data_IF_887045614235
#
_entry.id   IF_887045614235
#
_cell.length_a   1.000
_cell.length_b   1.000
_cell.length_c   1.000
_cell.angle_alpha   90.00
_cell.angle_beta   90.00
_cell.angle_gamma   90.00
#
_symmetry.space_group_name_H-M   'P 1'
#
loop_
_entity.id
_entity.type
_entity.pdbx_description
1 polymer ?
#
# COMPACT_ATOMS: atom_id res chain seq x y z
N UNK A 1 -2.49 -1.62 25.89
CA UNK A 1 -2.07 -0.45 24.62
C UNK A 1 -2.51 1.10 23.97
N UNK A 2 -1.81 1.96 23.88
CA UNK A 2 -2.52 3.35 24.14
C UNK A 2 -2.70 3.69 22.74
N UNK A 3 -2.04 3.13 21.98
CA UNK A 3 -2.81 3.16 20.46
C UNK A 3 -1.20 2.90 19.17
N UNK A 4 -1.59 3.13 17.88
CA UNK A 4 -0.72 2.91 16.89
C UNK A 4 -0.26 3.70 15.95
N UNK A 5 1.03 4.29 15.42
CA UNK A 5 1.32 4.82 14.40
C UNK A 5 1.84 4.20 13.90
N UNK A 6 1.21 4.60 12.72
CA UNK A 6 0.97 3.77 11.07
C UNK A 6 1.62 4.61 10.00
N UNK A 7 3.08 4.54 9.72
CA UNK A 7 4.29 5.16 8.51
C UNK A 7 4.23 4.34 7.31
N UNK A 8 3.90 5.55 6.69
CA UNK A 8 3.65 5.89 5.29
C UNK A 8 4.82 4.84 4.24
N UNK A 9 4.92 4.86 3.46
CA UNK A 9 5.48 4.50 2.35
C UNK A 9 6.67 4.77 2.27
N UNK A 10 8.24 4.27 2.29
CA UNK A 10 9.59 4.67 3.48
C UNK A 10 10.48 5.35 1.94
N UNK A 11 10.37 3.78 0.88
CA UNK A 11 11.19 4.28 -0.60
C UNK A 11 12.69 4.51 -0.19
N UNK A 12 13.40 3.97 0.97
CA UNK A 12 14.81 4.35 0.69
C UNK A 12 15.28 5.90 1.77
N UNK A 13 14.57 6.69 1.62
CA UNK A 13 13.82 7.12 3.06
C UNK A 13 14.48 7.35 4.40
N UNK A 14 15.87 7.03 4.53
CA UNK A 14 16.19 6.15 5.64
C UNK A 14 16.31 7.88 6.57
N UNK A 15 16.89 8.87 6.48
CA UNK A 15 16.95 9.86 7.23
C UNK A 15 15.48 10.70 7.93
N UNK A 16 14.89 11.05 6.83
CA UNK A 16 13.50 10.76 6.89
C UNK A 16 12.67 10.21 8.11
N UNK A 17 13.13 8.82 8.05
CA UNK A 17 12.33 7.67 8.86
C UNK A 17 13.20 8.02 9.94
N UNK A 18 14.26 7.59 10.02
CA UNK A 18 14.38 8.66 11.86
C UNK A 18 14.23 9.87 12.47
N UNK A 19 14.28 10.60 11.60
CA UNK A 19 13.61 12.30 11.92
C UNK A 19 12.03 12.58 12.38
N UNK A 20 11.52 11.38 11.77
CA UNK A 20 9.90 10.80 12.02
C UNK A 20 9.48 10.19 13.07
N UNK A 21 10.77 9.04 13.67
CA UNK A 21 10.69 8.09 14.66
C UNK A 21 10.89 9.05 15.72
N UNK A 22 12.05 9.74 15.88
CA UNK A 22 12.57 10.75 16.86
C UNK A 22 11.19 11.61 17.19
N UNK A 23 10.62 12.53 16.04
CA UNK A 23 9.47 13.25 16.46
C UNK A 23 7.94 12.61 16.88
N UNK A 24 8.02 11.48 16.71
CA UNK A 24 6.49 11.04 17.49
C UNK A 24 6.97 10.18 18.70
N UNK A 25 8.00 9.82 18.77
CA UNK A 25 8.76 9.33 20.24
C UNK A 25 8.16 8.13 20.44
N UNK A 26 9.67 7.05 20.73
CA UNK A 26 8.94 5.52 20.83
C UNK A 26 8.80 5.21 22.26
N UNK A 27 7.62 4.75 22.90
CA UNK A 27 6.74 4.80 23.41
C UNK A 27 6.58 3.40 22.95
N UNK A 28 6.36 2.43 24.46
CA UNK A 28 6.54 0.98 24.26
C UNK A 28 4.54 1.04 24.73
N UNK A 29 4.27 1.98 25.07
CA UNK A 29 2.34 1.73 25.12
C UNK A 29 1.96 1.59 23.75
N UNK A 30 2.62 2.08 22.94
CA UNK A 30 2.15 2.52 21.28
C UNK A 30 2.91 1.03 19.87
N UNK A 31 2.54 0.89 19.40
CA UNK A 31 3.06 0.32 18.33
C UNK A 31 3.24 1.04 17.23
N UNK A 32 4.49 0.66 16.41
CA UNK A 32 4.81 1.20 15.21
C UNK A 32 4.08 0.05 14.15
N UNK A 33 3.70 0.62 13.01
CA UNK A 33 3.42 0.07 11.72
C UNK A 33 3.87 0.36 10.41
N UNK A 34 4.28 -0.43 9.60
CA UNK A 34 4.72 0.27 8.52
C UNK A 34 3.99 -0.31 7.59
N UNK A 35 3.58 0.46 6.20
CA UNK A 35 2.60 0.32 5.73
C UNK A 35 2.99 -0.68 4.13
N UNK A 36 4.53 -0.76 4.51
CA UNK A 36 5.50 -1.83 2.97
C UNK A 36 6.19 -0.75 2.81
N UNK A 37 6.69 -0.89 1.60
CA UNK A 37 7.22 -0.25 0.11
C UNK A 37 8.58 0.74 1.07
N UNK A 38 9.04 -0.07 1.54
CA UNK A 38 10.64 0.29 2.18
C UNK A 38 11.31 0.17 0.88
N UNK A 39 11.63 -0.36 0.27
CA UNK A 39 12.79 -0.16 -0.86
C UNK A 39 12.16 0.40 -2.05
N UNK A 40 13.42 0.54 -3.30
CA UNK A 40 13.30 0.74 -4.58
C UNK A 40 13.26 2.76 -4.20
N UNK A 41 13.79 3.59 -5.10
CA UNK A 41 13.32 4.75 -5.27
C UNK A 41 14.48 5.21 -4.76
N UNK A 42 14.48 5.83 -3.61
CA UNK A 42 15.20 6.47 -2.39
C UNK A 42 16.88 6.24 -2.23
N UNK A 43 17.28 6.13 -2.01
CA UNK A 43 19.07 6.17 -1.68
C UNK A 43 19.66 5.53 -0.59
N UNK A 44 18.78 5.01 0.16
CA UNK A 44 19.53 4.56 1.52
C UNK A 44 18.41 3.37 1.86
N UNK A 45 18.17 2.41 0.55
CA UNK A 45 17.40 1.59 1.21
C UNK A 45 17.44 -0.10 1.92
N UNK A 46 19.09 -0.05 2.22
CA UNK A 46 19.83 -1.12 2.83
C UNK A 46 19.30 -0.53 4.21
N UNK A 47 19.84 0.91 4.52
CA UNK A 47 19.31 1.07 5.74
C UNK A 47 17.75 1.32 6.43
N UNK A 48 17.09 1.57 5.83
CA UNK A 48 15.83 1.54 5.77
C UNK A 48 15.10 -0.01 5.66
N UNK A 49 15.68 -1.20 5.20
CA UNK A 49 15.06 -2.34 5.79
C UNK A 49 15.76 -3.09 7.01
N UNK A 50 17.01 -3.26 7.28
CA UNK A 50 17.80 -3.49 8.19
C UNK A 50 17.06 -2.52 9.47
N UNK A 51 16.83 -1.66 9.40
CA UNK A 51 16.48 -0.42 10.57
C UNK A 51 14.70 -1.09 11.12
N UNK A 52 13.76 -1.09 9.73
CA UNK A 52 12.62 -1.91 9.84
C UNK A 52 12.32 -3.03 11.01
N UNK A 53 13.11 -4.14 9.97
CA UNK A 53 13.75 -5.29 10.68
C UNK A 53 13.76 -5.77 11.86
N UNK A 54 14.96 -4.80 12.15
CA UNK A 54 15.20 -4.78 13.91
C UNK A 54 14.21 -4.52 14.06
N UNK A 55 13.50 -3.07 14.46
CA UNK A 55 12.40 -3.06 14.89
C UNK A 55 10.75 -4.19 15.15
N UNK A 56 10.83 -4.62 14.20
CA UNK A 56 9.76 -6.02 14.06
C UNK A 56 10.86 -7.13 15.25
N UNK A 57 11.86 -7.24 14.50
CA UNK A 57 12.26 -8.86 15.26
C UNK A 57 12.11 -7.94 16.58
N UNK A 58 12.20 -7.04 17.27
CA UNK A 58 12.41 -6.48 18.73
C UNK A 58 10.62 -6.56 18.98
N UNK A 59 10.29 -6.77 18.38
CA UNK A 59 8.33 -6.54 18.67
C UNK A 59 8.37 -5.82 18.99
N UNK A 60 8.84 -3.96 18.50
CA UNK A 60 8.55 -2.74 18.93
C UNK A 60 7.74 -2.47 17.28
N UNK A 61 7.51 -2.84 16.55
CA UNK A 61 7.17 -2.30 14.98
C UNK A 61 6.35 -3.95 14.39
N UNK A 62 5.28 -3.47 13.61
CA UNK A 62 4.46 -4.39 12.65
C UNK A 62 5.09 -3.89 11.34
N UNK A 63 5.18 -4.78 10.26
CA UNK A 63 5.45 -4.30 8.53
C UNK A 63 4.41 -5.15 8.24
N UNK A 64 4.11 -4.32 6.98
CA UNK A 64 3.44 -5.79 6.23
C UNK A 64 3.91 -5.42 4.53
N UNK A 65 3.18 -6.39 3.94
CA UNK A 65 4.40 -6.36 2.98
C UNK A 65 4.11 -5.14 1.58
N UNK A 66 4.62 -4.49 0.90
CA UNK A 66 3.95 -3.16 -0.15
C UNK A 66 4.62 -4.24 -1.30
N UNK A 67 3.68 -3.30 -2.74
CA UNK A 67 3.76 -3.75 -3.93
C UNK A 67 5.49 -4.31 -4.45
N UNK A 68 6.12 -3.10 -3.90
CA UNK A 68 7.83 -3.32 -4.21
C UNK A 68 8.45 -4.68 -3.39
N UNK A 69 8.10 -4.95 -2.10
CA UNK A 69 8.67 -5.91 -1.76
C UNK A 69 7.98 -6.88 -2.53
N UNK A 70 6.88 -7.22 -2.69
CA UNK A 70 6.10 -8.36 -3.61
C UNK A 70 6.60 -8.13 -4.98
N UNK A 71 6.96 -7.49 -5.61
CA UNK A 71 7.59 -7.86 -6.70
C UNK A 71 8.67 -7.96 -6.99
N UNK A 72 9.75 -7.64 -5.75
CA UNK A 72 11.27 -7.69 -5.90
C UNK A 72 11.53 -9.69 -5.09
N UNK A 73 10.29 -10.24 -4.74
CA UNK A 73 10.05 -11.55 -4.55
C UNK A 73 9.73 -12.13 -5.93
N UNK A 74 8.62 -11.53 -6.56
CA UNK A 74 8.31 -11.94 -7.93
C UNK A 74 9.69 -12.18 -8.84
N UNK A 75 10.56 -11.28 -8.69
CA UNK A 75 11.45 -11.27 -9.80
C UNK A 75 12.58 -12.00 -9.57
N UNK A 76 13.25 -12.25 -7.86
CA UNK A 76 13.80 -13.51 -7.58
C UNK A 76 13.61 -15.03 -7.57
N UNK A 77 12.63 -15.37 -7.64
CA UNK A 77 11.66 -16.36 -8.02
C UNK A 77 11.78 -16.78 -9.68
N UNK A 78 11.72 -15.69 -10.41
CA UNK A 78 11.77 -15.58 -11.86
C UNK A 78 10.53 -15.52 -12.35
N UNK A 79 9.72 -15.34 -11.24
CA UNK A 79 8.60 -15.16 -12.21
C UNK A 79 7.94 -13.98 -12.65
N UNK A 80 6.51 -13.96 -13.33
CA UNK A 80 5.87 -12.95 -14.04
C UNK A 80 5.72 -11.66 -13.23
N UNK A 81 6.35 -10.25 -13.90
CA UNK A 81 6.56 -9.23 -13.54
C UNK A 81 6.01 -8.56 -14.93
N UNK A 82 4.81 -7.61 -14.36
CA UNK A 82 3.72 -6.71 -15.65
C UNK A 82 5.43 -6.27 -16.41
N UNK A 83 4.87 -6.05 -17.43
CA UNK A 83 6.65 -5.33 -18.58
C UNK A 83 6.37 -3.96 -18.29
N UNK A 84 5.97 -2.97 -17.32
CA UNK A 84 6.02 -1.67 -16.45
C UNK A 84 7.80 -1.83 -15.34
N UNK A 85 7.76 -3.01 -15.00
CA UNK A 85 8.42 -3.14 -13.52
C UNK A 85 10.02 -3.55 -14.25
N UNK A 86 10.42 -3.19 -14.89
CA UNK A 86 11.62 -3.27 -15.09
C UNK A 86 12.99 -2.59 -14.52
N UNK A 87 12.63 -1.57 -13.83
CA UNK A 87 13.36 -0.97 -12.83
C UNK A 87 12.98 -0.83 -11.62
N UNK A 88 13.75 -2.13 -10.65
CA UNK A 88 13.71 -2.10 -9.36
C UNK A 88 14.85 -1.97 -8.87
N UNK A 89 15.10 -0.69 -8.06
CA UNK A 89 16.58 -0.69 -8.01
C UNK A 89 16.93 -1.32 -6.37
N UNK A 90 16.02 -1.67 -5.82
CA UNK A 90 16.96 -2.87 -4.73
C UNK A 90 17.07 -4.49 -5.29
N UNK A 91 16.86 -5.13 -6.88
CA UNK A 91 16.83 -5.99 -7.21
C UNK A 91 18.83 -6.04 -8.02
N UNK A 92 18.97 -4.41 -7.88
CA UNK A 92 20.92 -4.68 -8.47
C UNK A 92 21.56 -5.01 -7.55
N UNK A 93 21.26 -5.32 -5.97
CA UNK A 93 22.11 -5.61 -4.61
C UNK A 93 22.63 -7.03 -5.24
N UNK A 94 21.58 -7.83 -5.66
CA UNK A 94 22.07 -8.90 -6.30
C UNK A 94 23.36 -9.27 -6.91
N UNK A 95 23.42 -8.37 -6.94
CA UNK A 95 24.90 -7.93 -7.98
C UNK A 95 26.16 -7.05 -7.18
N UNK A 96 25.68 -6.28 -6.47
CA UNK A 96 26.83 -5.37 -5.19
C UNK A 96 26.62 -5.78 -3.62
N UNK A 97 25.65 -6.54 -3.41
CA UNK A 97 25.57 -6.91 -1.56
C UNK A 97 24.58 -8.14 -1.77
N UNK A 98 25.22 -9.21 -2.36
CA UNK A 98 24.16 -10.61 -2.75
C UNK A 98 23.87 -10.93 -1.16
N UNK A 99 24.13 -10.87 -0.09
CA UNK A 99 23.71 -11.65 0.94
C UNK A 99 22.62 -11.20 1.45
N UNK A 100 23.42 -9.81 1.69
CA UNK A 100 22.14 -8.71 1.99
C UNK A 100 20.48 -8.86 0.96
N UNK A 101 20.93 -9.02 -0.25
CA UNK A 101 20.20 -9.24 -1.08
C UNK A 101 18.67 -10.09 -0.86
N UNK A 102 19.87 -11.45 -0.98
CA UNK A 102 18.57 -12.80 -0.77
C UNK A 102 18.04 -13.05 1.26
N UNK A 103 18.51 -12.41 1.54
CA UNK A 103 18.16 -12.15 3.47
C UNK A 103 16.83 -11.36 3.50
N UNK A 104 17.14 -10.06 2.79
CA UNK A 104 16.13 -9.23 3.17
C UNK A 104 14.92 -10.06 2.08
N UNK A 105 15.36 -10.55 1.14
CA UNK A 105 14.07 -11.59 0.18
C UNK A 105 13.16 -12.10 1.10
N UNK A 106 14.15 -12.80 1.65
CA UNK A 106 13.62 -14.07 2.84
C UNK A 106 12.73 -13.61 4.09
N UNK A 107 13.49 -12.46 4.50
CA UNK A 107 12.63 -11.61 5.43
C UNK A 107 11.21 -11.27 4.89
N UNK A 108 11.23 -10.38 3.68
CA UNK A 108 9.98 -9.95 2.55
C UNK A 108 9.09 -10.83 3.07
N UNK A 109 9.24 -12.33 2.67
CA UNK A 109 8.36 -13.30 2.30
C UNK A 109 7.62 -13.78 3.61
N UNK A 110 8.39 -13.00 4.97
CA UNK A 110 7.85 -13.14 6.28
C UNK A 110 6.52 -11.92 6.59
N UNK A 111 6.31 -10.98 5.85
CA UNK A 111 5.57 -10.16 6.03
C UNK A 111 3.97 -10.24 5.70
N UNK A 112 3.25 -10.01 6.38
CA UNK A 112 1.54 -10.28 5.76
C UNK A 112 1.36 -9.58 5.03
N UNK A 113 0.29 -9.73 4.01
CA UNK A 113 -0.42 -8.91 2.93
C UNK A 113 -1.24 -7.59 3.61
N UNK A 114 -1.79 -7.63 5.17
CA UNK A 114 -2.92 -7.32 5.85
C UNK A 114 -2.85 -7.25 7.42
N UNK A 115 -2.82 -5.96 7.67
CA UNK A 115 -3.13 -6.51 9.61
C UNK A 115 -4.67 -6.07 9.81
N UNK A 116 -5.53 -7.22 9.99
CA UNK A 116 -6.84 -7.53 11.11
C UNK A 116 -6.80 -6.75 12.27
N UNK A 117 -5.77 -6.14 12.68
CA UNK A 117 -6.61 -5.24 14.10
C UNK A 117 -7.93 -5.27 14.98
N UNK A 118 -7.98 -5.58 16.19
CA UNK A 118 -9.64 -5.36 16.89
C UNK A 118 -9.78 -3.71 16.11
N UNK A 119 -9.36 -2.53 16.28
CA UNK A 119 -9.57 -1.22 16.68
C UNK A 119 -9.34 -0.56 14.92
N UNK A 120 -8.58 -1.06 14.13
CA UNK A 120 -7.87 -1.05 12.71
C UNK A 120 -7.36 -1.75 11.89
N UNK A 121 -7.71 -1.67 10.71
CA UNK A 121 -7.01 -2.10 9.67
C UNK A 121 -5.58 -1.70 8.83
N UNK A 122 -5.25 -2.16 8.71
CA UNK A 122 -3.68 -1.59 7.83
C UNK A 122 -3.56 -2.73 6.28
N UNK A 123 -3.19 -1.90 5.43
CA UNK A 123 -3.24 -2.68 4.06
C UNK A 123 -2.71 -1.63 2.74
N UNK A 124 -1.57 -2.63 2.39
CA UNK A 124 -1.15 -1.12 1.53
C UNK A 124 -1.49 -0.67 0.52
N UNK A 125 -2.96 -0.84 -0.38
CA UNK A 125 -3.70 0.37 -0.94
C UNK A 125 -5.39 -0.28 -1.07
N UNK A 126 -5.79 -1.84 -1.34
CA UNK A 126 -7.03 -1.86 -1.06
C UNK A 126 -7.62 -2.89 0.16
N UNK A 127 -8.28 -2.46 1.17
CA UNK A 127 -9.43 -3.40 1.92
C UNK A 127 -10.21 -3.89 1.22
N UNK A 128 -10.28 -5.38 1.27
CA UNK A 128 -11.14 -5.77 0.31
C UNK A 128 -11.68 -7.38 0.87
N UNK A 129 -12.68 -7.50 1.41
CA UNK A 129 -12.52 -8.63 2.66
C UNK A 129 -13.05 -9.90 1.69
N UNK A 130 -13.96 -9.38 0.48
CA UNK A 130 -14.18 -10.42 -0.08
C UNK A 130 -12.96 -11.28 -0.95
N UNK A 131 -12.05 -10.52 -1.40
CA UNK A 131 -10.44 -10.66 -2.07
C UNK A 131 -9.90 -11.30 -1.02
N UNK A 132 -9.46 -10.71 0.42
CA UNK A 132 -9.14 -11.48 1.07
C UNK A 132 -9.48 -12.96 1.95
N UNK A 133 -10.49 -13.27 1.88
CA UNK A 133 -11.58 -14.39 1.93
C UNK A 133 -10.84 -15.59 0.73
N UNK A 134 -11.30 -14.97 -0.25
CA UNK A 134 -10.35 -16.10 -1.29
C UNK A 134 -8.67 -16.05 -1.11
N UNK A 135 -7.95 -15.38 -0.63
CA UNK A 135 -6.71 -15.44 -0.51
C UNK A 135 -6.15 -16.14 1.11
N UNK A 136 -7.22 -16.16 1.72
CA UNK A 136 -7.15 -17.17 3.12
C UNK A 136 -6.68 -18.41 2.93
N UNK A 137 -6.78 -19.02 2.12
CA UNK A 137 -5.91 -20.75 1.63
C UNK A 137 -5.00 -20.34 1.53
N UNK A 138 -4.35 -19.59 1.19
CA UNK A 138 -3.24 -19.61 0.75
C UNK A 138 -2.25 -18.60 1.35
N UNK A 139 -2.60 -18.55 2.63
CA UNK A 139 -1.66 -17.62 3.76
C UNK A 139 -1.95 -18.44 5.18
N UNK A 140 -1.07 -18.08 5.82
CA UNK A 140 -1.17 -18.80 6.92
C UNK A 140 -2.32 -17.82 8.04
N UNK A 141 -2.11 -18.40 9.51
CA UNK A 141 -2.96 -17.56 10.55
C UNK A 141 -2.54 -15.76 10.50
N UNK A 142 -1.11 -15.55 10.02
CA UNK A 142 -1.10 -14.35 10.27
C UNK A 142 -0.81 -13.45 9.01
N UNK A 143 -1.68 -14.14 7.90
CA UNK A 143 -2.20 -13.48 6.71
C UNK A 143 -0.87 -13.13 6.06
N UNK A 144 0.32 -13.51 6.42
CA UNK A 144 1.72 -14.33 5.19
C UNK A 144 1.29 -15.39 3.96
N UNK A 145 2.26 -14.93 3.14
CA UNK A 145 1.94 -15.75 1.68
C UNK A 145 2.91 -16.91 1.56
N UNK A 146 1.72 -18.16 1.52
CA UNK A 146 2.78 -19.46 1.65
C UNK A 146 3.36 -19.56 0.50
N UNK A 147 4.86 -20.12 0.27
CA UNK A 147 5.52 -20.19 -0.97
C UNK A 147 4.71 -20.85 -2.42
N UNK A 148 4.09 -21.65 -2.01
CA UNK A 148 3.06 -22.13 -3.01
C UNK A 148 2.23 -21.08 -3.94
N UNK A 149 1.61 -19.95 -3.21
CA UNK A 149 1.11 -19.10 -3.45
C UNK A 149 1.66 -18.13 -4.48
N UNK A 150 3.15 -17.64 -4.44
CA UNK A 150 4.05 -16.72 -5.59
C UNK A 150 4.13 -17.71 -6.68
N UNK A 151 4.10 -18.96 -6.94
CA UNK A 151 4.30 -19.59 -8.15
C UNK A 151 2.65 -19.73 -8.87
N UNK A 152 1.22 -19.97 -7.91
CA UNK A 152 -0.04 -19.87 -8.30
C UNK A 152 -0.21 -18.49 -8.85
N UNK A 153 0.58 -17.70 -8.40
CA UNK A 153 -0.13 -16.02 -8.49
C UNK A 153 0.71 -15.77 -9.70
N UNK A 154 2.10 -16.18 -10.30
CA UNK A 154 2.64 -15.90 -11.61
C UNK A 154 2.40 -16.66 -12.82
N UNK A 155 1.63 -18.22 -12.29
CA UNK A 155 1.07 -18.78 -13.52
C UNK A 155 0.23 -18.33 -14.31
N UNK A 156 0.70 -18.20 -15.79
CA UNK A 156 0.11 -17.92 -16.74
C UNK A 156 -1.20 -18.70 -16.82
N UNK A 157 -2.32 -18.55 -17.45
CA UNK A 157 -3.53 -19.42 -17.21
C UNK A 157 -4.11 -19.20 -18.46
N UNK A 158 -4.32 -19.35 -19.49
CA UNK A 158 -4.67 -19.53 -20.79
C UNK A 158 -6.30 -20.30 -20.93
N UNK A 159 -7.04 -20.06 -19.75
CA UNK A 159 -8.06 -20.59 -19.92
C UNK A 159 -9.38 -19.95 -19.10
N UNK A 160 -8.92 -18.83 -18.13
CA UNK A 160 -9.63 -17.82 -17.50
C UNK A 160 -9.84 -18.59 -16.63
N UNK A 161 -9.64 -19.53 -15.62
CA UNK A 161 -9.75 -20.26 -14.94
C UNK A 161 -9.74 -19.26 -13.10
N UNK A 162 -9.87 -19.81 -12.43
CA UNK A 162 -9.63 -19.61 -11.09
C UNK A 162 -8.34 -18.88 -10.14
N UNK A 163 -7.46 -19.64 -10.74
CA UNK A 163 -5.62 -19.27 -10.66
C UNK A 163 -5.69 -17.50 -11.37
N UNK A 164 -6.24 -16.84 -12.21
CA UNK A 164 -6.24 -15.80 -12.07
C UNK A 164 -6.82 -14.65 -11.54
N UNK A 165 -7.99 -15.46 -11.04
CA UNK A 165 -8.68 -13.87 -10.00
C UNK A 165 -7.63 -14.69 -8.45
N UNK A 166 -6.84 -15.67 -8.41
CA UNK A 166 -5.97 -15.24 -7.10
C UNK A 166 -4.65 -14.54 -7.37
N UNK A 167 -4.33 -14.41 -8.51
CA UNK A 167 -3.09 -13.12 -8.88
C UNK A 167 -3.81 -11.96 -8.70
N UNK A 168 -5.28 -11.95 -9.15
CA UNK A 168 -5.22 -10.66 -9.24
C UNK A 168 -5.59 -10.11 -8.03
N UNK A 169 -6.32 -10.75 -7.30
CA UNK A 169 -6.24 -10.45 -5.66
C UNK A 169 -5.28 -9.96 -4.80
N UNK A 170 -4.14 -10.36 -4.87
CA UNK A 170 -2.76 -9.81 -3.92
C UNK A 170 -2.77 -8.75 -5.40
N UNK A 171 -2.54 -8.25 -6.23
CA UNK A 171 -1.96 -7.58 -6.83
C UNK A 171 -3.70 -6.40 -6.33
N UNK A 172 -4.69 -6.62 -6.32
CA UNK A 172 -5.58 -5.31 -5.93
C UNK A 172 -5.37 -5.19 -4.51
N UNK A 173 -5.00 -6.25 -3.64
CA UNK A 173 -4.59 -5.73 -2.54
C UNK A 173 -3.10 -4.85 -1.91
N UNK A 174 -2.92 -4.61 -2.89
CA UNK A 174 -1.62 -4.33 -3.07
C UNK A 174 -1.31 -3.39 -4.54
N UNK A 175 -2.24 -3.05 -5.04
CA UNK A 175 -2.12 -1.82 -5.90
C UNK A 175 -3.04 -0.88 -6.07
N UNK A 176 -4.50 -1.38 -5.28
CA UNK A 176 -5.27 -0.59 -5.35
C UNK A 176 -6.32 -1.45 -6.63
N UNK A 177 -7.72 -0.85 -6.97
CA UNK A 177 -8.84 -1.52 -7.42
C UNK A 177 -8.73 -0.86 -8.97
N UNK A 178 -8.90 -1.30 -10.10
CA UNK A 178 -8.57 -0.57 -11.49
C UNK A 178 -9.77 -0.77 -12.15
N UNK A 179 -10.36 0.09 -12.89
CA UNK A 179 -11.56 -0.25 -13.96
C UNK A 179 -11.09 0.64 -15.02
N UNK A 180 -11.91 -0.52 -16.12
CA UNK A 180 -11.55 0.03 -17.50
C UNK A 180 -12.40 1.06 -18.06
N UNK A 181 -12.13 2.34 -18.36
CA UNK A 181 -13.10 3.29 -19.37
C UNK A 181 -13.92 2.88 -20.31
N UNK A 182 -14.80 3.45 -20.85
CA UNK A 182 -15.92 2.80 -22.03
C UNK A 182 -14.72 3.16 -22.91
N UNK A 183 -15.32 2.35 -24.17
CA UNK A 183 -14.59 2.27 -25.48
C UNK A 183 -14.26 3.62 -26.10
N UNK A 184 -12.94 3.96 -26.45
CA UNK A 184 -12.80 5.35 -26.74
C UNK A 184 -12.21 6.19 -25.82
N UNK A 185 -12.39 6.13 -24.55
CA UNK A 185 -11.98 6.57 -23.76
C UNK A 185 -10.62 6.21 -22.95
N UNK A 186 -9.88 8.09 -22.75
CA UNK A 186 -9.09 7.51 -22.24
C UNK A 186 -8.45 8.73 -21.30
N UNK A 187 -7.28 8.85 -20.52
CA UNK A 187 -6.86 10.00 -20.58
C UNK A 187 -5.43 9.86 -19.98
N UNK A 188 -4.65 11.26 -19.68
CA UNK A 188 -3.13 11.30 -19.88
C UNK A 188 -2.78 11.22 -18.64
N UNK A 189 -2.29 10.69 -17.78
CA UNK A 189 -1.25 10.41 -16.69
C UNK A 189 -0.54 11.77 -16.22
N UNK A 190 -0.20 12.16 -15.36
CA UNK A 190 1.02 13.18 -15.05
C UNK A 190 2.44 13.14 -15.44
N UNK A 191 2.66 11.87 -16.08
CA UNK A 191 3.99 11.56 -16.89
C UNK A 191 3.87 11.25 -18.17
N UNK A 192 2.72 11.97 -18.63
CA UNK A 192 2.46 11.91 -20.21
C UNK A 192 2.22 10.64 -20.83
N UNK A 193 1.44 9.50 -20.41
CA UNK A 193 1.12 7.94 -20.88
C UNK A 193 -0.48 7.96 -20.78
N UNK A 194 -0.81 8.09 -21.91
CA UNK A 194 -2.46 7.82 -22.15
C UNK A 194 -2.73 6.17 -21.38
N UNK A 195 -3.86 5.94 -20.59
CA UNK A 195 -4.08 5.37 -19.66
C UNK A 195 -5.78 4.92 -20.10
N UNK A 196 -6.55 3.06 -20.13
CA UNK A 196 -7.37 3.42 -20.65
C UNK A 196 -8.50 2.65 -19.06
N UNK A 197 -7.65 2.82 -17.89
CA UNK A 197 -7.61 2.28 -16.84
C UNK A 197 -7.55 3.13 -15.38
N UNK A 198 -8.43 3.54 -14.73
CA UNK A 198 -8.66 4.51 -13.85
C UNK A 198 -8.42 3.54 -12.22
N UNK A 199 -7.98 3.95 -12.00
CA UNK A 199 -8.06 3.09 -10.05
C UNK A 199 -9.11 4.41 -9.60
N UNK A 200 -9.94 3.69 -8.57
CA UNK A 200 -11.55 3.90 -8.19
C UNK A 200 -11.16 3.69 -6.85
N UNK A 201 -12.10 5.19 -6.06
CA UNK A 201 -12.30 5.16 -4.61
C UNK A 201 -13.18 3.77 -3.98
N UNK A 202 -12.18 2.58 -3.67
CA UNK A 202 -12.62 0.83 -3.03
C UNK A 202 -13.54 1.45 -2.37
N UNK A 203 -13.63 2.12 -1.22
CA UNK A 203 -14.37 2.56 -0.07
C UNK A 203 -16.06 3.47 0.04
N UNK A 204 -15.83 3.72 -1.74
CA UNK A 204 -17.62 4.73 -2.19
C UNK A 204 -18.24 3.30 -2.38
N UNK A 205 -19.44 3.21 -2.17
CA UNK A 205 -20.39 2.64 -2.92
C UNK A 205 -20.69 3.08 -3.81
N UNK A 206 -21.11 2.09 -4.66
CA UNK A 206 -21.49 2.92 -6.17
C UNK A 206 -22.81 2.50 -6.45
N UNK A 207 -23.90 3.21 -7.35
CA UNK A 207 -24.62 2.87 -8.28
C UNK A 207 -24.20 2.55 -9.74
N UNK A 208 -25.48 2.78 -10.49
CA UNK A 208 -25.61 2.76 -12.27
C UNK A 208 -25.22 3.92 -12.38
N UNK A 209 -25.65 4.70 -11.78
CA UNK A 209 -25.86 5.88 -11.68
C UNK A 209 -24.62 7.00 -11.57
N UNK A 210 -23.28 6.47 -10.84
CA UNK A 210 -22.45 6.71 -10.77
C UNK A 210 -21.42 6.99 -11.75
N UNK A 211 -20.78 8.11 -11.91
CA UNK A 211 -20.18 8.62 -12.93
C UNK A 211 -18.31 8.14 -12.72
N UNK A 212 -17.69 7.83 -13.77
CA UNK A 212 -16.55 7.42 -13.87
C UNK A 212 -15.39 8.28 -13.15
N UNK A 213 -15.89 10.15 -13.84
CA UNK A 213 -15.33 11.02 -12.56
C UNK A 213 -15.12 10.90 -11.12
N UNK A 214 -16.41 10.57 -10.75
CA UNK A 214 -17.00 10.64 -9.41
C UNK A 214 -15.98 9.26 -8.64
N UNK A 215 -15.58 8.53 -9.03
CA UNK A 215 -14.99 7.48 -8.19
C UNK A 215 -13.51 7.36 -8.48
N UNK A 216 -12.92 8.36 -9.31
CA UNK A 216 -11.35 8.20 -10.03
C UNK A 216 -10.62 8.96 -9.05
N UNK A 217 -9.62 7.62 -8.76
CA UNK A 217 -8.77 8.40 -7.20
C UNK A 217 -7.25 8.56 -8.79
N UNK A 218 -6.46 9.49 -7.75
CA UNK A 218 -4.88 9.91 -7.74
C UNK A 218 -4.82 9.83 -9.28
N UNK A 219 -5.61 10.74 -10.12
CA UNK A 219 -5.55 11.08 -11.75
C UNK A 219 -5.16 12.39 -11.96
N UNK A 220 -4.82 13.14 -10.72
CA UNK A 220 -4.32 14.46 -10.95
C UNK A 220 -4.84 15.43 -11.32
N UNK A 221 -4.34 16.26 -12.39
CA UNK A 221 -5.29 17.70 -13.24
C UNK A 221 -6.61 16.70 -14.52
N UNK A 222 -6.83 15.38 -14.67
CA UNK A 222 -6.78 15.00 -15.77
C UNK A 222 -8.24 14.81 -15.77
N UNK A 223 -8.88 15.65 -16.84
CA UNK A 223 -10.04 14.99 -17.55
C UNK A 223 -10.67 13.96 -17.61
N UNK A 224 -11.27 13.49 -16.50
CA UNK A 224 -11.77 12.03 -16.58
C UNK A 224 -13.48 11.92 -16.99
N UNK A 225 -14.12 11.06 -17.89
CA UNK A 225 -15.28 11.04 -18.51
C UNK A 225 -16.48 11.02 -17.39
N UNK A 226 -17.19 11.94 -17.61
CA UNK A 226 -18.25 11.99 -16.98
C UNK A 226 -19.65 10.56 -17.41
N UNK A 227 -19.22 10.06 -18.27
CA UNK A 227 -20.46 8.94 -18.54
C UNK A 227 -20.30 7.88 -17.63
N UNK A 228 -21.91 7.21 -17.40
CA UNK A 228 -22.22 6.66 -15.67
C UNK A 228 -21.27 5.23 -16.09
N UNK A 229 -21.40 4.52 -14.96
CA UNK A 229 -20.69 3.11 -14.39
C UNK A 229 -21.86 2.24 -15.01
N UNK A 230 -23.10 2.28 -15.57
CA UNK A 230 -24.11 0.99 -15.98
C UNK A 230 -23.70 -0.21 -15.08
N UNK A 231 -24.19 -1.06 -15.79
CA UNK A 231 -24.26 -2.34 -15.08
C UNK A 231 -22.95 -2.82 -14.56
N UNK A 232 -22.29 -2.43 -13.89
CA UNK A 232 -20.93 -3.11 -13.77
C UNK A 232 -20.80 -4.55 -13.14
N UNK A 233 -20.50 -5.57 -13.92
CA UNK A 233 -19.79 -6.90 -13.05
C UNK A 233 -18.91 -6.79 -12.14
N UNK A 234 -19.18 -7.15 -11.13
CA UNK A 234 -17.87 -7.40 -10.53
C UNK A 234 -18.07 -6.93 -8.87
N UNK A 235 -17.11 -6.89 -8.35
CA UNK A 235 -16.86 -6.08 -6.82
C UNK A 235 -16.71 -4.61 -7.09
N UNK A 236 -17.75 -3.86 -6.62
CA UNK A 236 -17.48 -2.25 -6.59
C UNK A 236 -17.75 -1.99 -4.52
N UNK A 237 -17.02 -1.27 -4.79
CA UNK A 237 -16.41 -0.75 -3.83
C UNK A 237 -17.45 -0.58 -2.56
N UNK A 238 -16.96 -1.12 -0.96
CA UNK A 238 -17.79 -0.61 0.41
C UNK A 238 -17.05 -0.08 1.09
N UNK A 239 -18.00 0.70 1.55
CA UNK A 239 -17.13 0.99 3.16
C UNK A 239 -16.86 -0.09 3.66
N UNK A 240 -15.45 0.41 4.57
CA UNK A 240 -15.12 -0.81 5.79
C UNK A 240 -15.66 -0.47 6.88
N UNK A 241 -15.43 -1.54 7.64
CA UNK A 241 -16.57 -1.92 8.85
C UNK A 241 -15.84 -0.97 9.98
N UNK A 242 -14.36 -0.61 9.75
CA UNK A 242 -13.86 -0.05 10.96
C UNK A 242 -12.78 0.62 10.29
N UNK A 243 -11.91 1.89 11.10
CA UNK A 243 -10.96 1.86 10.58
C UNK A 243 -9.71 1.68 9.57
N UNK A 244 -9.65 2.11 8.35
CA UNK A 244 -8.73 1.74 7.72
C UNK A 244 -7.04 2.64 7.18
N UNK A 245 -6.22 2.49 7.81
CA UNK A 245 -4.47 3.29 6.93
C UNK A 245 -4.48 2.25 5.80
N UNK A 246 -3.85 2.74 4.75
CA UNK A 246 -3.42 2.60 3.76
C UNK A 246 -1.97 3.17 3.05
N UNK A 247 -1.48 2.66 2.45
CA UNK A 247 -0.03 3.96 1.21
C UNK A 247 -0.15 3.69 0.16
N UNK A 248 0.67 3.72 -0.43
CA UNK A 248 0.19 3.34 -2.36
C UNK A 248 0.18 4.66 -2.73
N UNK A 249 -0.49 5.44 -2.87
CA UNK A 249 -1.41 6.20 -3.14
C UNK A 249 -0.90 7.46 -3.99
N UNK A 250 0.25 7.83 -3.44
CA UNK A 250 1.46 9.00 -3.89
C UNK A 250 0.34 10.54 -3.60
N UNK A 251 -0.18 11.00 -2.15
CA UNK A 251 -1.15 11.85 -2.04
C UNK A 251 -0.04 13.29 -1.93
N UNK A 252 -0.44 14.54 -2.31
CA UNK A 252 0.10 15.53 -1.64
C UNK A 252 -0.57 16.55 -0.34
N UNK A 253 0.06 16.62 0.20
CA UNK A 253 -0.21 17.83 0.89
C UNK A 253 -0.56 19.11 0.80
N UNK A 254 -1.62 19.76 1.03
CA UNK A 254 -2.12 20.67 0.27
C UNK A 254 -1.41 22.05 0.86
N UNK A 255 -0.81 21.60 1.97
CA UNK A 255 0.54 22.86 2.69
C UNK A 255 1.98 21.77 2.47
N UNK A 256 2.95 22.83 1.79
CA UNK A 256 4.36 22.84 2.25
C UNK A 256 5.05 22.24 2.98
N UNK A 257 4.57 23.27 4.35
CA UNK A 257 4.85 22.92 5.67
C UNK A 257 4.54 22.11 6.29
N UNK A 258 3.42 21.15 6.64
CA UNK A 258 2.49 19.93 7.28
C UNK A 258 1.77 19.39 6.21
N UNK A 259 1.59 17.88 7.22
CA UNK A 259 0.62 17.04 6.71
C UNK A 259 -0.97 17.08 7.62
N UNK A 260 -1.79 17.50 7.24
CA UNK A 260 -3.34 17.51 8.06
C UNK A 260 -4.09 16.00 7.93
N UNK A 261 -5.08 16.08 8.90
CA UNK A 261 -5.92 14.86 8.54
C UNK A 261 -6.75 15.26 7.48
N UNK A 262 -6.71 16.14 7.19
CA UNK A 262 -7.88 16.45 6.36
C UNK A 262 -7.35 15.83 4.52
N UNK A 263 -5.96 16.14 4.76
CA UNK A 263 -5.04 15.96 3.31
C UNK A 263 -5.03 14.43 3.39
N UNK A 264 -4.88 13.55 4.85
CA UNK A 264 -4.95 12.04 4.94
C UNK A 264 -5.95 11.28 4.56
N UNK A 265 -7.22 11.94 4.56
CA UNK A 265 -8.64 11.52 4.43
C UNK A 265 -8.77 11.16 3.45
N UNK A 266 -9.12 10.01 2.68
CA UNK A 266 -10.00 9.07 1.86
C UNK A 266 -11.19 9.51 2.13
N UNK A 267 -11.67 8.71 3.55
CA UNK A 267 -13.33 9.34 4.03
C UNK A 267 -13.15 9.08 5.19
N UNK A 268 -14.43 9.20 6.02
CA UNK A 268 -14.01 9.28 7.22
C UNK A 268 -13.88 7.43 8.21
N UNK A 269 -13.43 6.78 7.36
CA UNK A 269 -12.87 5.70 8.11
C UNK A 269 -11.53 5.42 7.06
N UNK A 270 -11.12 5.70 6.09
CA UNK A 270 -10.21 5.03 5.32
C UNK A 270 -9.06 6.84 5.33
N UNK A 271 -7.86 6.28 5.57
CA UNK A 271 -6.52 7.34 5.89
C UNK A 271 -5.40 6.77 5.15
N UNK A 272 -4.80 7.50 4.04
CA UNK A 272 -3.53 7.63 3.18
C UNK A 272 -2.56 8.01 4.29
N UNK A 273 -1.28 7.16 4.31
CA UNK A 273 0.00 7.70 4.96
C UNK A 273 1.01 7.80 4.22
N UNK A 274 0.51 7.35 2.89
CA UNK A 274 1.66 8.27 1.53
C UNK A 274 1.78 9.46 1.31
N UNK A 275 2.63 10.08 1.47
CA UNK A 275 2.36 11.54 1.40
C UNK A 275 3.91 11.45 -0.08
N UNK A 276 4.54 10.66 -0.51
CA UNK A 276 5.36 10.65 -1.57
C UNK A 276 6.82 11.07 -1.05
N UNK A 277 7.22 10.68 -0.10
CA UNK A 277 8.48 11.27 0.68
C UNK A 277 9.54 11.31 -0.24
N UNK A 278 9.64 10.22 -0.77
CA UNK A 278 10.98 9.96 -2.55
C UNK A 278 10.65 10.98 -3.46
N UNK A 279 9.72 11.83 -3.59
CA UNK A 279 9.20 12.75 -4.53
C UNK A 279 9.14 14.10 -3.90
N UNK A 280 9.74 14.66 -3.14
CA UNK A 280 9.96 15.99 -2.39
C UNK A 280 8.35 16.42 -1.74
N UNK A 281 7.86 14.97 -1.39
CA UNK A 281 6.98 15.02 -0.29
C UNK A 281 7.27 14.92 0.88
N UNK A 282 6.29 13.86 1.67
CA UNK A 282 6.62 14.47 3.41
C UNK A 282 6.69 12.34 3.55
N UNK A 283 7.41 11.70 4.53
CA UNK A 283 7.64 11.00 5.28
C UNK A 283 6.32 11.46 6.77
N UNK A 284 5.31 10.45 6.64
CA UNK A 284 3.79 10.70 7.47
C UNK A 284 3.99 9.18 8.26
N UNK A 285 3.75 9.99 9.43
CA UNK A 285 2.50 8.90 10.28
C UNK A 285 1.37 9.28 10.40
N UNK A 286 0.03 7.85 10.47
CA UNK A 286 -1.09 8.27 10.65
C UNK A 286 -1.11 7.53 12.51
N UNK A 287 -1.59 8.28 13.45
CA UNK A 287 -1.54 8.57 14.81
C UNK A 287 -2.98 8.18 14.90
N UNK A 288 -2.85 7.04 15.71
CA UNK A 288 -4.27 6.76 16.50
C UNK A 288 -4.37 5.95 18.01
N UNK A 289 -5.17 7.07 18.48
CA UNK A 289 -5.31 6.79 19.95
C UNK A 289 -6.15 5.85 20.24
N UNK A 290 -6.43 4.59 21.39
CA UNK A 290 -7.39 4.34 21.67
C UNK A 290 -8.06 4.31 23.09
N UNK A 291 -9.39 4.41 23.25
CA UNK A 291 -9.91 4.26 24.89
C UNK A 291 -9.88 2.87 25.21
N UNK A 292 -9.78 2.96 26.63
CA UNK A 292 -10.02 1.54 27.27
C UNK A 292 -10.83 0.80 26.94
N UNK A 293 -11.66 0.40 26.01
CA UNK A 293 -12.45 -0.82 25.39
C UNK A 293 -11.99 -0.65 23.91
N UNK A 294 -10.30 -0.01 23.61
CA UNK A 294 -9.97 -0.38 22.36
C UNK A 294 -10.82 0.29 21.21
N UNK A 295 -11.62 0.95 21.27
CA UNK A 295 -12.51 1.97 20.53
C UNK A 295 -11.30 3.31 19.94
N UNK A 296 -11.22 3.50 18.67
CA UNK A 296 -10.50 4.69 18.28
C UNK A 296 -11.18 5.98 19.33
N UNK A 297 -10.31 6.51 19.94
CA UNK A 297 -10.55 7.49 20.50
C UNK A 297 -9.90 9.30 19.77
N UNK A 298 -9.23 8.89 19.23
CA UNK A 298 -8.52 10.29 18.50
C UNK A 298 -7.27 9.69 17.23
N UNK A 299 -7.40 10.57 16.04
CA UNK A 299 -6.75 10.46 15.08
C UNK A 299 -6.18 11.67 14.54
N UNK A 300 -5.13 11.60 14.16
CA UNK A 300 -3.80 12.82 14.02
C UNK A 300 -2.58 12.12 12.84
N UNK A 301 -2.42 13.05 12.69
CA UNK A 301 -1.06 12.80 11.56
C UNK A 301 0.19 14.05 11.75
N UNK A 302 1.46 13.46 12.20
CA UNK A 302 2.50 13.64 12.36
C UNK A 302 3.84 13.69 11.34
N UNK A 303 4.30 14.02 10.28
CA UNK A 303 5.32 14.30 9.44
C UNK A 303 6.72 15.04 9.09
N UNK A 304 7.59 14.20 8.57
CA UNK A 304 8.44 15.36 8.21
C UNK A 304 8.72 15.54 6.77
N UNK A 305 9.76 16.63 6.36
CA UNK A 305 9.81 17.19 4.90
C UNK A 305 10.78 16.31 4.55
N UNK A 306 10.56 16.16 3.18
CA UNK A 306 11.72 14.99 2.15
C UNK A 306 13.00 16.11 2.43
N UNK A 307 13.99 15.47 2.07
CA UNK A 307 15.47 16.05 2.03
C UNK A 307 15.69 16.03 0.60
N UNK A 308 15.45 14.83 -0.28
CA UNK A 308 15.68 14.55 -1.68
C UNK A 308 15.07 15.70 -2.29
#
# INVERSE_FOLDING_TARGET
MKGYDVIGDVHGCYDELCELLDKIGQSSERKLIFVGDLIDRGPKQKECVALVRELVEQHRALCIMGNHEYNAILKRLNLRLKKDLFSLPFCDFVNTDRDFYYDSIEWMKTLPLWLDLPSIGVVHACWNSRLMRILASYLDSEHRVKDDYFFIASAKNSSGCTVTKIADAAEIILKGTELTLPDGEYFVDKDGKSRKEIRYKWWQSVTEETRYCDIALSVGDAEITDKKLGQIKGWIGKEPPKLIVVGHYWIRSRSPDNVTLEDAAFSDKVFCSDFSCVKRGRLAAIRVDLACDDSVEKVWVESVASRS
#
